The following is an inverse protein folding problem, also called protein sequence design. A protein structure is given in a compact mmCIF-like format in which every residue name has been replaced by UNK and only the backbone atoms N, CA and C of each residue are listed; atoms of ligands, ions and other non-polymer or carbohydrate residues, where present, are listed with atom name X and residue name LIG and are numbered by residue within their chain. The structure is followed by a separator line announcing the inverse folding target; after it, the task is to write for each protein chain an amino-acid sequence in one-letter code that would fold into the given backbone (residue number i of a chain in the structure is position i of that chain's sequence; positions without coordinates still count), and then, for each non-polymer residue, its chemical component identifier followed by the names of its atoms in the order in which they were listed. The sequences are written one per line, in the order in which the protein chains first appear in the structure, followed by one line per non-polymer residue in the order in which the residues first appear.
data_IF_989113619927
#
_entry.id   IF_989113619927
#
_cell.length_a   1.000
_cell.length_b   1.000
_cell.length_c   1.000
_cell.angle_alpha   90.00
_cell.angle_beta   90.00
_cell.angle_gamma   90.00
#
_symmetry.space_group_name_H-M   'P 1'
#
loop_
_entity.id
_entity.type
_entity.pdbx_description
1 polymer ?
#
# COMPACT_ATOMS: atom_id res chain seq x y z
N UNK A 1 3.04 -8.85 6.51
CA UNK A 1 1.65 -8.93 5.25
C UNK A 1 1.05 -9.70 6.82
N UNK A 2 0.80 -10.75 6.91
CA UNK A 2 -0.23 -11.57 7.80
C UNK A 2 -0.62 -10.96 9.38
N UNK A 3 0.88 -10.49 10.13
CA UNK A 3 0.79 -9.87 11.45
C UNK A 3 0.03 -8.76 11.11
N UNK A 4 -0.04 -8.05 10.22
CA UNK A 4 -0.61 -6.25 9.79
C UNK A 4 -1.88 -6.63 9.87
N UNK A 5 -1.93 -7.24 8.82
CA UNK A 5 -3.83 -7.52 7.85
C UNK A 5 -4.37 -8.73 8.55
N UNK A 6 -3.98 -9.38 8.60
CA UNK A 6 -5.14 -10.57 8.86
C UNK A 6 -6.37 -10.75 10.16
N UNK A 7 -5.70 -9.59 10.96
CA UNK A 7 -6.67 -9.05 12.09
C UNK A 7 -7.92 -8.18 11.50
N UNK A 8 -8.29 -7.91 10.68
CA UNK A 8 -9.23 -7.35 10.11
C UNK A 8 -9.62 -8.21 8.82
N UNK A 9 -9.08 -8.73 8.22
CA UNK A 9 -9.60 -9.54 7.19
C UNK A 9 -9.45 -11.39 6.77
N UNK A 10 -9.77 -11.87 6.16
CA UNK A 10 -9.15 -13.50 5.94
C UNK A 10 -8.45 -13.65 4.83
N UNK A 11 -8.00 -12.55 3.66
CA UNK A 11 -6.75 -12.55 3.03
C UNK A 11 -6.39 -10.88 3.33
N UNK A 12 -5.40 -10.58 2.23
CA UNK A 12 -5.13 -9.09 1.57
C UNK A 12 -4.98 -9.61 0.13
N UNK A 13 -4.83 -8.09 -0.31
CA UNK A 13 -5.09 -7.83 -2.28
C UNK A 13 -3.92 -6.92 -2.08
N UNK A 14 -3.40 -7.01 -3.17
CA UNK A 14 -2.36 -5.84 -3.90
C UNK A 14 -3.35 -4.45 -4.12
N UNK A 15 -2.66 -3.57 -3.83
CA UNK A 15 -3.78 -1.90 -3.65
C UNK A 15 -3.56 -1.46 -4.64
N UNK A 16 -1.96 -1.08 -5.19
CA UNK A 16 -1.45 -0.35 -6.15
C UNK A 16 0.54 -0.87 -6.08
N UNK A 17 0.11 -0.39 -7.42
CA UNK A 17 2.06 -0.66 -7.50
C UNK A 17 2.18 0.21 -8.80
N UNK A 18 3.33 1.24 -7.64
CA UNK A 18 3.33 2.91 -8.36
C UNK A 18 4.79 3.15 -8.18
N UNK A 19 4.78 3.19 -9.47
CA UNK A 19 6.50 4.28 -9.76
C UNK A 19 6.54 5.45 -9.66
N UNK A 20 6.94 6.27 -8.06
CA UNK A 20 6.97 7.57 -7.74
C UNK A 20 8.98 7.81 -8.38
N UNK A 21 8.56 8.96 -8.94
CA UNK A 21 10.12 10.03 -9.18
C UNK A 21 9.86 11.21 -8.42
N UNK A 22 11.03 11.73 -7.92
CA UNK A 22 11.24 12.77 -7.65
C UNK A 22 11.89 13.84 -8.11
N UNK A 23 12.18 14.83 -8.88
CA UNK A 23 13.11 15.38 -9.84
C UNK A 23 13.49 16.73 -8.83
N UNK A 24 14.70 17.03 -8.66
CA UNK A 24 14.97 18.52 -8.57
C UNK A 24 13.87 19.14 -8.61
N UNK A 25 13.92 20.79 -7.39
CA UNK A 25 12.93 21.47 -7.03
C UNK A 25 11.70 20.69 -7.00
N UNK A 26 10.96 19.75 -6.26
CA UNK A 26 9.65 18.82 -6.53
C UNK A 26 9.66 19.09 -4.74
N UNK A 27 8.82 19.25 -4.31
CA UNK A 27 8.64 20.47 -2.77
C UNK A 27 7.76 19.15 -1.83
N UNK A 28 7.92 18.48 -0.74
CA UNK A 28 7.49 17.62 -0.23
C UNK A 28 5.86 17.41 -0.12
N UNK A 29 5.95 16.25 -0.22
CA UNK A 29 4.45 16.24 0.24
C UNK A 29 3.90 16.62 1.05
N UNK A 30 2.21 16.82 1.34
CA UNK A 30 1.50 17.09 2.64
C UNK A 30 1.76 15.31 2.93
N UNK A 31 1.95 15.38 4.38
CA UNK A 31 1.89 14.39 5.88
C UNK A 31 0.56 14.13 5.74
N UNK A 32 0.11 12.24 4.79
CA UNK A 32 -0.68 11.37 5.00
C UNK A 32 -0.44 10.40 5.96
N UNK A 33 -1.73 9.32 5.69
CA UNK A 33 -1.84 7.60 5.91
C UNK A 33 -2.03 7.42 4.74
N UNK A 34 -1.83 6.42 4.15
CA UNK A 34 -2.11 4.85 3.21
C UNK A 34 -3.86 4.70 3.54
N UNK A 35 -4.18 5.30 4.48
CA UNK A 35 -5.50 4.58 4.98
C UNK A 35 -6.58 5.92 4.33
N UNK A 36 -5.76 7.19 4.27
CA UNK A 36 -6.83 8.45 3.42
C UNK A 36 -7.38 8.00 2.01
N UNK A 37 -7.21 6.39 1.46
CA UNK A 37 -7.60 5.93 0.31
C UNK A 37 -9.12 5.66 0.62
N UNK A 38 -9.53 5.23 2.10
CA UNK A 38 -10.77 4.70 2.10
C UNK A 38 -11.59 5.89 3.35
N UNK A 39 -12.86 5.58 2.62
CA UNK A 39 -13.69 7.13 3.99
C UNK A 39 -13.28 7.09 5.22
N UNK A 40 -13.40 8.07 6.34
CA UNK A 40 -12.98 8.28 7.35
C UNK A 40 -13.46 6.89 8.35
N UNK A 41 -14.80 7.06 7.73
CA UNK A 41 -15.57 5.76 8.55
C UNK A 41 -14.93 4.18 8.67
N UNK A 42 -14.24 3.72 8.21
CA UNK A 42 -13.38 2.63 7.81
C UNK A 42 -12.21 2.49 8.08
N UNK A 43 -11.56 4.25 8.09
CA UNK A 43 -10.24 4.11 8.85
C UNK A 43 -10.04 3.87 10.03
N UNK A 44 -11.52 4.15 10.84
CA UNK A 44 -11.38 3.79 12.76
C UNK A 44 -11.19 2.31 12.73
N UNK A 45 -11.50 1.29 11.74
CA UNK A 45 -11.35 0.20 11.90
C UNK A 45 -9.97 -0.23 12.29
N UNK A 46 -8.54 0.31 12.05
CA UNK A 46 -7.30 0.09 12.38
C UNK A 46 -6.26 0.02 10.87
N UNK A 47 -5.32 -0.47 10.83
CA UNK A 47 -4.46 -1.06 9.83
C UNK A 47 -5.39 -1.74 8.70
N UNK A 48 -5.36 -0.98 7.44
CA UNK A 48 -6.50 -1.60 6.38
C UNK A 48 -5.42 -2.27 5.16
N UNK A 49 -3.92 -0.96 5.32
CA UNK A 49 -3.15 -1.51 4.25
C UNK A 49 -1.39 -1.52 4.81
N UNK A 50 -0.83 -2.09 3.96
CA UNK A 50 0.65 -1.25 4.63
C UNK A 50 1.07 -1.56 3.19
N UNK A 51 1.93 -0.70 3.10
CA UNK A 51 3.21 -0.55 2.06
C UNK A 51 4.31 -0.84 1.95
N UNK A 52 5.05 -1.18 0.74
CA UNK A 52 6.66 -1.80 0.90
C UNK A 52 7.19 -0.42 -0.55
N UNK A 53 7.86 0.68 0.47
CA UNK A 53 8.36 1.42 -0.75
C UNK A 53 10.25 0.87 -0.78
N UNK A 54 9.98 0.69 -2.27
CA UNK A 54 11.35 -0.26 -2.49
C UNK A 54 12.28 1.09 -3.32
N UNK A 55 13.53 1.23 -2.64
CA UNK A 55 14.45 2.36 -3.06
C UNK A 55 14.95 1.75 -4.49
N UNK A 56 14.66 2.19 -6.16
CA UNK A 56 14.83 2.00 -7.12
C UNK A 56 16.50 2.62 -7.15
N UNK A 57 16.92 3.89 -6.63
CA UNK A 57 17.96 4.51 -6.78
C UNK A 57 18.20 4.87 -4.76
N UNK A 58 19.34 5.82 -4.73
CA UNK A 58 19.46 5.74 -3.30
C UNK A 58 18.53 7.10 -2.64
N UNK A 59 18.20 6.57 -1.75
CA UNK A 59 17.28 7.76 -0.45
C UNK A 59 18.01 8.66 0.44
N UNK A 60 18.05 10.11 -0.15
CA UNK A 60 18.95 10.69 1.11
C UNK A 60 17.98 11.96 1.33
N UNK A 61 17.99 12.65 2.48
CA UNK A 61 17.61 13.51 2.89
C UNK A 61 17.32 14.62 1.72
N UNK A 62 18.50 14.92 0.86
CA UNK A 62 18.70 15.92 0.02
C UNK A 62 17.65 15.49 -1.05
N UNK A 63 17.82 14.47 -1.82
CA UNK A 63 16.82 14.35 -2.92
C UNK A 63 15.30 13.69 -2.85
N UNK A 64 15.19 14.08 -1.65
CA UNK A 64 13.68 13.75 -1.44
C UNK A 64 13.09 12.37 -0.82
N UNK A 65 14.03 11.73 0.30
CA UNK A 65 13.54 10.78 0.67
C UNK A 65 12.34 10.61 1.11
N UNK A 66 11.70 9.72 1.29
CA UNK A 66 10.21 9.43 1.69
C UNK A 66 10.53 9.98 3.29
N UNK A 67 9.79 11.20 3.82
CA UNK A 67 9.18 10.87 4.93
C UNK A 67 8.55 10.28 5.79
N UNK A 68 8.97 10.15 7.28
CA UNK A 68 8.39 9.21 8.06
C UNK A 68 8.08 10.00 9.07
N UNK A 69 6.83 9.75 10.61
CA UNK A 69 7.07 9.89 11.17
C UNK A 69 6.63 8.71 12.39
N UNK A 70 7.77 8.45 12.84
CA UNK A 70 8.01 6.71 13.75
C UNK A 70 6.62 7.21 14.53
N UNK A 71 6.00 5.58 15.07
CA UNK A 71 5.50 5.57 16.25
C UNK A 71 3.76 6.00 16.01
N UNK A 72 3.89 7.26 14.85
CA UNK A 72 2.51 7.62 14.69
C UNK A 72 1.35 6.90 14.33
N UNK A 73 1.20 5.81 14.17
CA UNK A 73 0.55 4.79 13.69
C UNK A 73 0.10 4.21 14.89
N UNK A 74 0.19 5.00 16.11
CA UNK A 74 -0.40 4.62 17.59
C UNK A 74 -1.04 5.99 17.67
N UNK A 75 -1.05 6.88 17.12
CA UNK A 75 -1.79 8.32 17.93
C UNK A 75 -2.85 8.16 17.62
N UNK A 76 -3.52 9.22 18.26
CA UNK A 76 -4.89 9.73 17.75
C UNK A 76 -5.31 10.45 16.00
N UNK A 77 -5.80 9.82 15.69
CA UNK A 77 -5.95 10.48 14.05
C UNK A 77 -6.07 11.72 13.79
N UNK A 78 -6.87 12.64 14.57
CA UNK A 78 -6.13 14.44 14.48
C UNK A 78 -4.88 14.81 15.03
N UNK A 79 -4.35 14.02 15.35
CA UNK A 79 -3.02 14.44 15.90
C UNK A 79 -1.78 15.00 14.76
N UNK A 80 -1.44 16.12 14.95
CA UNK A 80 -0.53 16.69 13.76
C UNK A 80 0.71 16.47 14.18
N UNK A 81 1.85 15.52 13.21
CA UNK A 81 3.12 15.35 13.86
C UNK A 81 4.01 16.91 13.85
N UNK A 82 4.58 17.34 14.89
CA UNK A 82 5.71 18.29 15.27
C UNK A 82 6.89 17.91 13.93
N UNK A 83 7.65 19.08 13.99
CA UNK A 83 8.63 18.99 12.54
C UNK A 83 9.82 18.05 13.01
N UNK A 84 10.24 18.47 14.40
CA UNK A 84 11.61 17.33 15.02
C UNK A 84 11.28 15.68 15.12
N UNK A 85 9.97 15.58 14.70
CA UNK A 85 9.15 13.78 14.54
C UNK A 85 9.36 13.40 13.49
N UNK A 86 9.48 14.09 12.13
CA UNK A 86 9.51 13.73 10.98
C UNK A 86 11.25 13.38 10.51
N UNK A 87 11.37 12.22 9.90
CA UNK A 87 12.56 11.63 9.71
C UNK A 87 12.37 11.05 8.65
N UNK A 88 13.69 10.67 7.88
CA UNK A 88 13.82 10.56 6.43
C UNK A 88 14.41 9.07 6.32
N UNK A 89 13.31 8.36 5.84
CA UNK A 89 13.89 7.04 5.35
C UNK A 89 15.13 6.94 4.59
N UNK A 90 16.01 7.64 4.49
CA UNK A 90 17.08 7.12 4.06
C UNK A 90 18.51 5.87 3.54
N UNK A 91 17.73 5.08 2.75
CA UNK A 91 18.74 4.14 2.56
C UNK A 91 19.33 3.87 0.89
N UNK A 92 20.08 2.92 0.95
CA UNK A 92 20.99 2.80 -0.50
C UNK A 92 20.07 1.89 -1.70
N UNK A 93 19.78 2.28 -3.31
CA UNK A 93 19.38 1.25 -4.01
C UNK A 93 18.97 0.15 -3.66
N UNK A 94 18.12 -0.21 -3.69
CA UNK A 94 18.17 -1.81 -3.33
C UNK A 94 17.43 -2.30 -1.61
N UNK A 95 17.26 -1.12 -0.98
CA UNK A 95 16.20 -1.32 0.25
C UNK A 95 14.98 -0.75 0.28
N UNK A 96 14.21 -1.34 1.11
CA UNK A 96 13.09 -1.79 1.46
C UNK A 96 12.45 -1.00 2.81
N UNK A 97 11.60 0.10 2.78
CA UNK A 97 10.82 0.40 4.07
C UNK A 97 9.19 0.23 4.37
N UNK A 98 9.28 -0.48 4.90
CA UNK A 98 7.75 -0.97 5.22
C UNK A 98 7.02 0.10 6.34
N UNK A 99 5.71 0.31 6.33
CA UNK A 99 5.07 1.15 6.91
C UNK A 99 3.39 0.61 6.80
N UNK A 100 2.51 1.08 8.14
CA UNK A 100 1.60 0.47 7.87
C UNK A 100 0.81 1.53 7.74
N UNK A 101 -0.66 1.27 6.85
CA UNK A 101 -1.83 2.39 6.63
C UNK A 101 -2.13 3.68 7.36
N UNK A 102 -1.94 3.55 8.73
CA UNK A 102 -1.57 4.32 9.91
C UNK A 102 -0.39 5.24 10.08
N UNK A 103 1.18 5.21 9.43
CA UNK A 103 1.76 5.31 9.56
C UNK A 103 1.89 7.07 8.90
N UNK A 104 2.13 8.06 9.46
CA UNK A 104 1.90 9.27 8.78
C UNK A 104 3.59 9.49 7.91
N UNK A 105 3.47 9.72 6.66
CA UNK A 105 4.17 9.83 5.62
C UNK A 105 4.17 10.74 4.22
N UNK A 106 5.35 10.84 3.68
CA UNK A 106 5.01 11.70 2.15
C UNK A 106 6.19 11.98 1.82
N UNK A 107 6.05 12.04 0.26
CA UNK A 107 7.71 12.23 -0.75
C UNK A 107 8.02 13.41 0.32
N UNK A 108 9.81 13.49 0.68
CA UNK A 108 10.63 14.96 0.82
C UNK A 108 10.85 15.59 -0.29
N UNK A 109 11.25 17.00 -0.04
CA UNK A 109 11.77 17.56 -0.74
C UNK A 109 12.61 17.13 -1.50
N UNK A 110 13.40 17.98 -2.77
CA UNK A 110 14.33 17.62 -3.04
C UNK A 110 15.07 18.74 -3.76
N UNK A 111 16.37 18.86 -3.79
CA UNK A 111 17.08 20.17 -3.90
C UNK A 111 18.43 19.68 -4.93
N UNK A 112 18.55 18.35 -4.98
CA UNK A 112 19.66 17.60 -6.24
C UNK A 112 19.17 17.63 -7.27
N UNK A 113 20.07 17.43 -8.15
CA UNK A 113 19.62 17.41 -9.70
C UNK A 113 19.67 15.86 -10.27
N UNK A 114 19.65 14.47 -8.95
CA UNK A 114 19.83 13.47 -9.30
C UNK A 114 18.15 12.96 -8.90
N UNK A 115 17.49 12.35 -9.45
CA UNK A 115 15.95 11.47 -10.06
C UNK A 115 16.41 10.82 -8.94
N UNK A 116 15.35 11.26 -7.84
CA UNK A 116 15.01 10.00 -6.92
C UNK A 116 13.75 8.79 -7.25
N UNK A 117 14.03 7.51 -7.70
CA UNK A 117 13.22 6.75 -7.96
C UNK A 117 12.84 5.42 -6.68
N UNK A 118 11.45 5.47 -6.61
CA UNK A 118 11.08 4.34 -5.85
C UNK A 118 9.64 3.88 -6.53
N UNK A 119 9.75 2.46 -6.01
CA UNK A 119 8.51 1.84 -6.06
C UNK A 119 7.29 1.33 -4.98
N UNK A 120 6.24 2.19 -5.42
CA UNK A 120 5.50 2.27 -3.98
C UNK A 120 4.50 -0.04 -4.03
N UNK A 121 4.67 -0.92 -3.29
CA UNK A 121 4.03 -1.55 -3.49
C UNK A 121 3.15 -1.97 -2.23
N UNK A 122 1.82 -1.45 -2.30
CA UNK A 122 0.60 -0.96 -1.51
C UNK A 122 0.31 -2.57 -1.01
N UNK A 123 -0.54 -3.44 -0.38
CA UNK A 123 -1.48 -4.14 0.33
C UNK A 123 -2.21 -4.05 0.81
N UNK A 124 -3.40 -3.98 0.30
CA UNK A 124 -5.20 -3.93 2.03
C UNK A 124 -5.57 -5.07 2.06
N UNK A 125 -6.14 -4.92 2.93
CA UNK A 125 -7.77 -6.25 3.49
C UNK A 125 -8.51 -6.11 2.14
N UNK A 126 -8.58 -7.71 2.31
CA UNK A 126 -9.11 -8.08 0.79
C UNK A 126 -10.74 -7.71 0.51
N UNK A 127 -11.47 -7.20 1.48
CA UNK A 127 -12.87 -7.00 1.35
C UNK A 127 -13.26 -5.25 1.26
N UNK A 128 -11.40 -4.74 1.15
CA UNK A 128 -11.92 -3.13 0.43
C UNK A 128 -11.33 -3.74 -1.05
N UNK A 129 -12.11 -2.14 -2.02
CA UNK A 129 -11.73 -2.01 -3.26
C UNK A 129 -9.95 -1.32 -3.26
N UNK A 130 -9.44 -2.03 -4.04
CA UNK A 130 -7.79 -1.53 -4.25
C UNK A 130 -8.02 -0.63 -4.80
N UNK A 131 -7.29 0.23 -4.35
CA UNK A 131 -6.57 1.60 -4.91
C UNK A 131 -6.57 1.35 -6.97
N UNK A 132 -5.81 0.60 -7.08
CA UNK A 132 -5.88 0.50 -8.35
C UNK A 132 -6.79 -0.80 -8.98
N UNK A 133 -7.40 -0.68 -10.25
CA UNK A 133 -8.82 -1.64 -10.92
C UNK A 133 -7.54 -2.80 -11.65
N UNK A 134 -6.83 -3.94 -10.40
CA UNK A 134 -6.12 -5.13 -11.42
C UNK A 134 -7.02 -5.93 -12.13
N UNK A 135 -8.19 -5.89 -12.18
CA UNK A 135 -9.26 -6.75 -13.22
C UNK A 135 -9.19 -6.25 -14.80
N UNK A 136 -8.89 -4.79 -14.90
CA UNK A 136 -9.33 -4.15 -16.22
C UNK A 136 -7.80 -3.40 -16.61
N UNK A 137 -6.46 -3.87 -15.74
CA UNK A 137 -4.98 -3.76 -15.95
C UNK A 137 -4.32 -4.68 -16.91
N UNK A 138 -4.96 -5.78 -15.80
CA UNK A 138 -4.38 -7.38 -16.77
C UNK A 138 -4.83 -8.62 -17.45
N UNK A 139 -4.15 -8.75 -18.03
CA UNK A 139 -4.42 -9.76 -19.38
C UNK A 139 -5.46 -11.21 -18.51
N UNK A 140 -6.29 -11.71 -18.63
CA UNK A 140 -6.77 -13.25 -17.63
C UNK A 140 -5.28 -14.27 -18.23
N UNK A 141 -4.95 -14.31 -18.94
CA UNK A 141 -4.03 -15.65 -19.64
C UNK A 141 -2.75 -15.22 -19.12
N UNK A 142 -1.93 -14.06 -18.39
CA UNK A 142 -1.42 -13.72 -18.04
C UNK A 142 -0.85 -14.15 -16.88
N UNK A 143 -2.36 -13.65 -16.00
CA UNK A 143 -2.82 -13.73 -14.85
C UNK A 143 -2.84 -15.60 -14.48
N UNK A 144 -3.75 -16.21 -14.95
CA UNK A 144 -3.46 -17.60 -15.04
C UNK A 144 -1.97 -18.24 -15.38
N UNK A 145 -1.14 -17.71 -15.89
CA UNK A 145 0.58 -18.26 -15.80
C UNK A 145 0.99 -17.75 -14.55
N UNK A 146 0.86 -17.12 -13.67
CA UNK A 146 1.46 -16.51 -12.11
C UNK A 146 1.09 -18.09 -11.48
N UNK A 147 2.17 -17.99 -10.28
CA UNK A 147 1.37 -18.63 -9.13
C UNK A 147 -0.15 -18.36 -8.06
N UNK A 148 -0.53 -19.43 -8.14
CA UNK A 148 -2.28 -19.45 -7.16
C UNK A 148 -1.69 -18.02 -6.26
N UNK A 149 -0.97 -18.12 -5.17
CA UNK A 149 -1.01 -17.00 -4.40
C UNK A 149 -0.82 -15.57 -4.92
N UNK A 150 -0.17 -15.17 -6.20
CA UNK A 150 0.19 -14.18 -6.62
C UNK A 150 -1.59 -13.69 -7.68
N UNK A 151 -2.06 -14.55 -8.02
CA UNK A 151 -3.29 -14.92 -8.53
C UNK A 151 -4.66 -14.28 -7.36
N UNK A 152 -4.41 -14.87 -6.26
CA UNK A 152 -5.27 -14.64 -5.23
C UNK A 152 -5.07 -13.15 -4.94
N UNK A 153 -3.87 -12.60 -4.79
CA UNK A 153 -3.11 -11.00 -4.61
C UNK A 153 -3.77 -9.79 -5.55
N UNK A 154 -4.23 -10.41 -6.78
CA UNK A 154 -4.24 -9.94 -7.81
C UNK A 154 -5.83 -9.82 -7.53
N UNK A 155 -6.39 -10.45 -6.84
CA UNK A 155 -7.85 -10.62 -6.60
C UNK A 155 -8.69 -11.02 -7.32
N UNK A 156 -7.96 -12.24 -7.64
CA UNK A 156 -8.74 -13.29 -8.51
C UNK A 156 -8.93 -14.83 -7.75
N UNK A 157 -9.64 -14.00 -6.38
CA UNK A 157 -10.32 -15.07 -5.71
C UNK A 157 -11.38 -14.09 -4.80
N UNK A 158 -12.26 -14.93 -4.21
CA UNK A 158 -13.29 -14.57 -3.11
C UNK A 158 -12.84 -13.84 -1.94
N UNK A 159 -13.24 -12.93 -1.42
CA UNK A 159 -13.03 -12.28 -0.12
C UNK A 159 -14.17 -13.36 0.87
N UNK A 160 -13.99 -14.77 1.66
CA UNK A 160 -14.95 -15.53 2.33
C UNK A 160 -15.10 -14.99 3.94
N UNK A 161 -16.21 -14.42 4.66
CA UNK A 161 -15.87 -13.94 5.82
C UNK A 161 -17.08 -14.30 6.53
N UNK A 162 -17.45 -15.37 6.49
CA UNK A 162 -18.27 -15.64 6.65
C UNK A 162 -18.54 -16.11 8.36
N UNK A 163 -17.35 -16.90 8.53
CA UNK A 163 -16.74 -17.36 9.74
C UNK A 163 -16.66 -16.16 10.85
N UNK A 164 -16.24 -14.90 10.05
CA UNK A 164 -16.47 -13.56 10.96
C UNK A 164 -17.70 -13.17 11.06
N UNK A 165 -18.51 -13.15 10.80
CA UNK A 165 -20.32 -12.55 10.57
C UNK A 165 -20.50 -11.63 9.10
N UNK A 166 -19.63 -11.80 8.08
CA UNK A 166 -19.57 -11.02 7.04
C UNK A 166 -20.01 -12.03 5.92
N UNK A 167 -20.33 -11.31 4.56
CA UNK A 167 -20.71 -11.94 3.80
C UNK A 167 -19.49 -12.44 2.54
N UNK A 168 -19.76 -12.90 1.76
CA UNK A 168 -18.52 -13.31 0.72
C UNK A 168 -18.70 -12.05 -0.31
N UNK A 169 -17.40 -11.75 -0.82
CA UNK A 169 -17.29 -10.63 -1.86
C UNK A 169 -16.62 -11.04 -3.11
N UNK A 170 -16.68 -10.41 -4.39
CA UNK A 170 -15.81 -10.84 -5.70
C UNK A 170 -16.46 -12.02 -5.98
N UNK A 171 -17.48 -12.22 -5.89
CA UNK A 171 -17.87 -13.68 -7.04
C UNK A 171 -17.98 -12.88 -8.62
N UNK A 172 -17.28 -13.86 -9.26
CA UNK A 172 -17.91 -14.20 -10.69
C UNK A 172 -18.82 -15.19 -11.41
N UNK A 173 -19.81 -14.36 -11.93
CA UNK A 173 -20.71 -15.92 -12.43
C UNK A 173 -21.23 -16.41 -11.17
N UNK A 174 -21.61 -15.95 -9.89
CA UNK A 174 -21.98 -16.71 -9.08
C UNK A 174 -20.97 -17.65 -8.18
N UNK A 175 -19.99 -17.68 -8.78
CA UNK A 175 -18.85 -18.64 -8.20
C UNK A 175 -17.66 -18.06 -7.97
N UNK A 176 -16.30 -18.80 -8.27
CA UNK A 176 -14.94 -18.22 -7.63
C UNK A 176 -14.06 -17.52 -8.82
N UNK A 177 -13.62 -16.83 -8.73
CA UNK A 177 -12.71 -15.76 -10.22
C UNK A 177 -12.41 -17.09 -10.45
N UNK A 178 -11.02 -17.55 -9.76
CA UNK A 178 -10.86 -19.40 -9.76
C UNK A 178 -11.15 -20.01 -10.88
N UNK A 179 -12.10 -20.00 -11.27
CA UNK A 179 -12.99 -21.30 -12.06
C UNK A 179 -12.43 -20.34 -13.54
N UNK A 180 -12.23 -19.36 -14.16
CA UNK A 180 -11.59 -19.11 -15.18
C UNK A 180 -10.20 -19.50 -15.33
N UNK A 181 -9.42 -19.99 -14.75
CA UNK A 181 -8.05 -21.02 -14.75
C UNK A 181 -8.27 -22.31 -14.86
N UNK A 182 -9.26 -22.86 -14.33
CA UNK A 182 -9.66 -24.52 -14.71
C UNK A 182 -10.07 -24.87 -16.29
#
# INVERSE_FOLDING_TARGET
MNHLLLPLCTDYMLSAGELIEIRQNETAQKLHTDNNSWPTGVQKLGNLCVNAMIALTDYTAANGATQIVPGSHKWDPEREPLESEVTCAAMPAGSVAIFTGETIHGGGTSTEASIRRGLSVSYCVDWLRPVENHFLNLIVDDVKALPTRAQQILGWDVYDGTERGNGVLGYYQMGNPQDLFA
#
